data_IF_766222778830
#
_entry.id   IF_766222778830
#
_cell.length_a   1.000
_cell.length_b   1.000
_cell.length_c   1.000
_cell.angle_alpha   90.00
_cell.angle_beta   90.00
_cell.angle_gamma   90.00
#
_symmetry.space_group_name_H-M   'P 1'
#
loop_
_entity.id
_entity.type
_entity.pdbx_description
1 polymer ?
#
# COMPACT_ATOMS: atom_id res chain seq x y z
N UNK A 1 -18.79 32.97 -11.59
CA UNK A 1 -19.22 32.05 -11.36
C UNK A 1 -18.11 30.62 -10.83
N UNK A 2 -17.55 30.39 -9.89
CA UNK A 2 -16.41 28.93 -9.75
C UNK A 2 -17.36 27.83 -9.53
N UNK A 3 -16.78 27.36 -10.32
CA UNK A 3 -17.39 25.71 -10.93
C UNK A 3 -16.66 25.39 -9.61
N UNK A 4 -17.62 24.23 -8.52
CA UNK A 4 -16.72 23.33 -8.01
C UNK A 4 -16.18 22.26 -8.52
N UNK A 5 -15.28 22.07 -8.32
CA UNK A 5 -14.41 21.03 -9.33
C UNK A 5 -14.90 19.89 -8.48
N UNK A 6 -15.77 19.54 -9.59
CA UNK A 6 -16.33 18.06 -9.07
C UNK A 6 -15.23 17.22 -8.71
N UNK A 7 -14.62 16.57 -7.52
CA UNK A 7 -13.50 15.69 -7.18
C UNK A 7 -14.08 14.42 -8.31
N UNK A 8 -12.99 14.41 -9.38
CA UNK A 8 -12.95 13.37 -10.25
C UNK A 8 -12.98 11.63 -9.24
N UNK A 9 -13.10 10.76 -9.22
CA UNK A 9 -13.41 10.10 -8.33
C UNK A 9 -14.09 8.53 -9.46
N UNK A 10 -12.91 7.15 -9.00
CA UNK A 10 -13.77 6.07 -9.66
C UNK A 10 -15.53 5.86 -9.22
N UNK A 11 -15.52 5.59 -10.31
CA UNK A 11 -17.36 4.74 -10.28
C UNK A 11 -17.68 3.58 -11.26
N UNK A 12 -18.28 2.94 -11.01
CA UNK A 12 -19.07 2.28 -11.73
C UNK A 12 -19.51 2.38 -13.08
N UNK A 13 -19.46 1.50 -14.69
CA UNK A 13 -19.86 2.31 -15.30
C UNK A 13 -21.54 2.01 -15.94
N UNK A 14 -22.37 2.50 -15.04
CA UNK A 14 -23.47 2.45 -14.91
C UNK A 14 -24.04 0.80 -14.17
N UNK A 15 -24.75 -0.26 -15.17
CA UNK A 15 -25.05 -1.31 -14.63
C UNK A 15 -23.63 -2.49 -14.74
N UNK A 16 -22.73 -2.13 -16.07
CA UNK A 16 -21.84 -2.97 -15.54
C UNK A 16 -20.56 -3.05 -14.77
N UNK A 17 -21.05 -3.69 -13.94
CA UNK A 17 -19.67 -3.54 -12.64
C UNK A 17 -18.19 -4.12 -13.20
N UNK A 18 -18.08 -4.76 -14.58
CA UNK A 18 -16.38 -4.87 -15.15
C UNK A 18 -15.55 -3.65 -15.51
N UNK A 19 -16.58 -2.79 -15.59
CA UNK A 19 -15.30 -1.47 -15.96
C UNK A 19 -15.88 -0.24 -14.67
N UNK A 20 -14.77 0.16 -14.37
CA UNK A 20 -14.83 1.49 -13.82
C UNK A 20 -14.59 2.73 -14.95
N UNK A 21 -15.42 3.74 -14.31
CA UNK A 21 -14.98 5.10 -15.25
C UNK A 21 -13.76 6.32 -14.66
N UNK A 22 -13.22 6.93 -14.96
CA UNK A 22 -12.69 7.95 -14.48
C UNK A 22 -13.02 9.32 -15.51
N UNK A 23 -13.40 10.34 -14.98
CA UNK A 23 -14.32 11.22 -15.67
C UNK A 23 -14.75 11.01 -17.47
N UNK A 24 -14.05 11.15 -18.10
CA UNK A 24 -14.26 10.35 -19.55
C UNK A 24 -13.58 8.89 -19.84
N UNK A 25 -12.37 8.45 -19.07
CA UNK A 25 -11.80 7.75 -19.14
C UNK A 25 -12.21 6.43 -18.95
N UNK A 26 -12.32 5.11 -19.17
CA UNK A 26 -12.38 3.80 -19.01
C UNK A 26 -11.13 2.46 -18.41
N UNK A 27 -12.02 1.70 -17.41
CA UNK A 27 -10.84 0.81 -17.18
C UNK A 27 -11.49 -0.76 -16.65
N UNK A 28 -11.24 -1.52 -17.41
CA UNK A 28 -11.38 -3.13 -16.96
C UNK A 28 -11.15 -3.52 -15.47
N UNK A 29 -11.95 -3.44 -14.70
CA UNK A 29 -11.55 -3.91 -13.66
C UNK A 29 -10.48 -4.93 -13.07
N UNK A 30 -10.70 -6.23 -13.85
CA UNK A 30 -10.38 -7.50 -14.05
C UNK A 30 -8.69 -6.98 -14.16
N UNK A 31 -8.23 -5.62 -14.93
CA UNK A 31 -6.94 -4.93 -14.98
C UNK A 31 -6.11 -4.53 -13.92
N UNK A 32 -7.53 -4.09 -13.13
CA UNK A 32 -6.88 -3.05 -11.83
C UNK A 32 -6.87 -4.12 -10.81
N UNK A 33 -7.72 -5.22 -10.67
CA UNK A 33 -7.86 -5.87 -9.78
C UNK A 33 -6.37 -7.11 -9.95
N UNK A 34 -5.70 -7.27 -11.46
CA UNK A 34 -4.55 -8.21 -11.41
C UNK A 34 -2.77 -7.09 -10.98
N UNK A 35 -3.57 -5.81 -11.20
CA UNK A 35 -2.60 -4.07 -10.67
C UNK A 35 -2.14 -4.67 -9.06
N UNK A 36 -3.46 -4.18 -8.23
CA UNK A 36 -3.08 -4.48 -7.03
C UNK A 36 -2.87 -5.54 -6.41
N UNK A 37 -3.52 -7.03 -6.38
CA UNK A 37 -2.57 -8.33 -6.06
C UNK A 37 -1.72 -8.05 -6.28
N UNK A 38 -1.13 -7.90 -7.39
CA UNK A 38 0.93 -7.93 -7.64
C UNK A 38 1.49 -7.04 -6.59
N UNK A 39 0.99 -6.11 -6.69
CA UNK A 39 1.38 -4.55 -5.68
C UNK A 39 1.41 -5.50 -4.58
N UNK A 40 0.21 -5.73 -3.98
CA UNK A 40 -0.12 -6.47 -2.33
C UNK A 40 1.41 -7.37 -2.40
N UNK A 41 1.40 -8.30 -3.44
CA UNK A 41 2.29 -9.41 -3.43
C UNK A 41 3.71 -9.20 -3.04
N UNK A 42 3.99 -8.32 -3.72
CA UNK A 42 5.42 -7.68 -4.15
C UNK A 42 5.48 -6.59 -2.64
N UNK A 43 4.64 -6.19 -1.85
CA UNK A 43 4.76 -5.41 -1.04
C UNK A 43 4.85 -6.35 0.37
N UNK A 44 4.25 -7.77 0.75
CA UNK A 44 4.44 -8.55 1.43
C UNK A 44 5.57 -9.35 1.33
N UNK A 45 6.14 -9.29 -0.12
CA UNK A 45 7.22 -10.04 0.12
C UNK A 45 8.51 -9.53 0.50
N UNK A 46 8.67 -8.27 0.75
CA UNK A 46 9.39 -7.23 0.79
C UNK A 46 9.17 -6.97 2.30
N UNK A 47 7.86 -6.99 3.35
CA UNK A 47 7.88 -7.03 4.50
C UNK A 47 8.45 -8.56 4.62
N UNK A 48 8.24 -9.74 4.50
CA UNK A 48 8.46 -10.77 4.79
C UNK A 48 10.19 -10.58 5.31
N UNK A 49 11.08 -10.06 4.13
CA UNK A 49 11.99 -10.13 3.69
C UNK A 49 12.95 -9.02 4.89
N UNK A 50 11.96 -8.00 5.49
CA UNK A 50 12.56 -7.11 6.46
C UNK A 50 11.62 -7.70 7.85
N UNK A 51 11.30 -8.64 7.89
CA UNK A 51 10.87 -9.25 9.63
C UNK A 51 11.90 -10.40 9.83
N UNK A 52 11.92 -11.11 8.55
CA UNK A 52 13.26 -12.64 8.91
C UNK A 52 14.81 -11.60 8.70
N UNK A 53 15.23 -10.49 7.88
CA UNK A 53 16.25 -9.36 8.27
C UNK A 53 16.41 -9.62 9.72
N UNK A 54 15.39 -8.55 10.55
CA UNK A 54 15.60 -8.13 11.88
C UNK A 54 15.54 -9.14 12.81
N UNK A 55 14.87 -10.71 12.54
CA UNK A 55 15.10 -11.96 13.55
C UNK A 55 16.28 -11.65 13.30
N UNK A 56 17.07 -12.42 12.49
CA UNK A 56 18.29 -12.82 11.88
C UNK A 56 19.34 -11.81 13.15
N UNK A 57 18.99 -10.13 12.61
CA UNK A 57 19.95 -9.66 13.59
C UNK A 57 19.71 -9.82 15.12
N UNK A 58 18.58 -9.94 15.45
CA UNK A 58 18.22 -10.03 16.64
C UNK A 58 18.84 -11.45 17.23
N UNK A 59 18.76 -12.71 16.56
CA UNK A 59 19.25 -14.00 16.71
C UNK A 59 20.80 -13.99 16.35
N UNK A 60 21.35 -12.98 15.92
CA UNK A 60 23.00 -12.70 16.23
C UNK A 60 23.31 -11.74 16.97
N UNK A 61 22.72 -11.54 17.21
CA UNK A 61 22.66 -10.45 18.93
C UNK A 61 22.95 -11.75 20.14
N UNK A 62 21.84 -11.95 20.26
CA UNK A 62 21.48 -13.11 21.15
C UNK A 62 22.50 -13.77 21.18
N UNK A 63 23.09 -14.62 20.06
CA UNK A 63 24.20 -15.74 19.70
C UNK A 63 25.53 -15.35 20.57
N UNK A 64 25.48 -13.82 20.63
CA UNK A 64 26.99 -13.72 21.57
C UNK A 64 27.11 -14.11 22.77
N UNK A 65 25.69 -14.12 23.10
CA UNK A 65 25.52 -14.61 24.86
C UNK A 65 25.42 -16.38 24.73
N UNK A 66 24.17 -17.10 23.68
CA UNK A 66 23.84 -18.26 23.78
C UNK A 66 24.16 -18.90 22.67
N UNK A 67 24.91 -19.87 21.94
CA UNK A 67 25.02 -20.23 20.63
C UNK A 67 23.51 -21.27 20.12
N UNK A 68 22.95 -20.64 19.65
CA UNK A 68 21.86 -21.07 18.82
C UNK A 68 22.10 -20.99 17.61
N UNK A 69 22.96 -21.58 16.65
CA UNK A 69 23.08 -21.38 15.40
C UNK A 69 22.32 -22.05 14.16
N UNK A 70 21.21 -23.21 14.76
CA UNK A 70 20.53 -23.81 14.33
C UNK A 70 19.01 -22.65 14.00
N UNK A 71 18.80 -21.84 14.41
CA UNK A 71 17.78 -21.06 14.25
C UNK A 71 18.33 -20.06 13.56
N UNK A 72 19.61 -19.41 13.36
CA UNK A 72 19.76 -18.62 12.51
C UNK A 72 19.97 -19.24 10.95
N UNK A 73 20.46 -20.27 10.89
CA UNK A 73 20.93 -21.52 9.38
C UNK A 73 19.61 -20.96 8.81
N UNK A 74 17.97 -21.28 9.64
CA UNK A 74 17.01 -21.32 9.52
C UNK A 74 16.39 -20.61 8.59
N UNK A 75 16.77 -19.28 9.63
CA UNK A 75 16.16 -18.26 9.13
C UNK A 75 17.11 -17.68 8.10
N UNK A 76 18.21 -17.97 7.88
CA UNK A 76 19.07 -17.24 6.59
C UNK A 76 18.57 -18.11 5.57
N UNK A 77 17.85 -19.59 5.54
CA UNK A 77 17.22 -20.58 4.46
C UNK A 77 16.15 -19.40 4.14
N UNK A 78 15.41 -19.05 4.84
CA UNK A 78 14.03 -18.80 4.34
C UNK A 78 14.02 -17.26 3.48
N UNK A 79 15.55 -16.59 4.25
CA UNK A 79 15.78 -15.36 3.51
C UNK A 79 15.93 -15.40 2.04
N UNK A 80 16.49 -16.40 1.50
CA UNK A 80 17.46 -17.24 0.54
C UNK A 80 16.00 -17.47 -0.39
N UNK A 81 14.96 -18.19 0.12
CA UNK A 81 13.40 -18.12 -0.40
C UNK A 81 12.70 -17.12 -0.67
N UNK A 82 12.80 -16.20 0.36
CA UNK A 82 12.23 -14.72 -0.40
C UNK A 82 12.43 -14.42 -1.08
N UNK A 83 14.10 -13.92 -1.26
CA UNK A 83 14.68 -12.93 -1.79
C UNK A 83 14.64 -14.16 -3.76
N UNK A 84 14.69 -15.58 -3.80
CA UNK A 84 14.73 -16.20 -4.85
C UNK A 84 13.24 -15.81 -5.46
N UNK A 85 11.96 -15.57 -5.03
CA UNK A 85 10.83 -15.04 -5.39
C UNK A 85 10.87 -13.66 -5.78
N UNK A 86 11.97 -13.08 -5.26
CA UNK A 86 11.81 -11.49 -5.90
C UNK A 86 11.62 -11.26 -7.26
N UNK A 87 12.09 -11.94 -8.29
CA UNK A 87 11.84 -11.86 -9.62
C UNK A 87 10.31 -12.08 -10.21
N UNK A 88 9.54 -13.34 -9.83
CA UNK A 88 9.03 -13.50 -10.31
C UNK A 88 7.56 -12.12 -9.93
N UNK A 89 7.68 -11.95 -8.53
CA UNK A 89 6.61 -10.96 -8.01
C UNK A 89 7.06 -9.91 -8.94
N UNK A 90 8.13 -9.02 -9.30
CA UNK A 90 8.25 -8.06 -9.85
C UNK A 90 7.92 -8.05 -11.30
N UNK A 91 8.10 -9.46 -11.98
CA UNK A 91 7.53 -9.70 -13.27
C UNK A 91 6.15 -9.60 -12.97
N UNK A 92 5.96 -10.34 -12.28
CA UNK A 92 3.99 -10.39 -12.06
C UNK A 92 3.36 -8.51 -12.18
N UNK A 93 4.28 -7.90 -11.34
CA UNK A 93 3.67 -6.50 -10.98
C UNK A 93 3.70 -5.50 -12.84
N UNK A 94 5.27 -6.20 -13.57
CA UNK A 94 5.76 -5.25 -14.82
C UNK A 94 4.12 -5.96 -15.72
N UNK A 95 3.84 -6.57 -15.62
CA UNK A 95 2.67 -7.64 -16.63
C UNK A 95 1.92 -6.38 -16.24
N UNK A 96 0.83 -6.86 -15.22
CA UNK A 96 0.17 -5.84 -14.54
C UNK A 96 -0.03 -4.82 -15.05
N UNK A 97 0.93 -3.37 -14.82
CA UNK A 97 1.69 -2.52 -15.51
C UNK A 97 1.67 -2.36 -16.86
N UNK A 98 2.05 -3.16 -17.63
CA UNK A 98 2.09 -3.36 -19.03
C UNK A 98 0.89 -3.50 -19.29
N UNK A 99 -0.07 -3.99 -18.76
CA UNK A 99 -1.91 -3.73 -19.40
C UNK A 99 -2.45 -2.80 -19.43
N UNK A 100 -2.28 -1.65 -18.37
CA UNK A 100 -3.01 -0.89 -18.38
C UNK A 100 -2.79 0.12 -19.57
N UNK A 101 -4.21 0.81 -19.62
CA UNK A 101 -4.35 1.73 -20.99
C UNK A 101 -3.15 3.14 -20.57
N UNK A 102 -2.99 3.58 -21.73
CA UNK A 102 -1.95 4.79 -21.85
C UNK A 102 -1.95 6.34 -20.56
N UNK A 103 -3.19 6.17 -20.62
CA UNK A 103 -3.42 6.84 -19.82
C UNK A 103 -3.71 6.70 -18.17
N UNK A 104 -4.37 5.76 -17.84
CA UNK A 104 -4.13 5.36 -16.69
C UNK A 104 -2.07 4.63 -16.16
N UNK A 105 -1.49 4.20 -17.22
CA UNK A 105 -0.47 3.80 -17.12
C UNK A 105 0.41 5.24 -16.35
N UNK A 106 0.70 6.33 -16.98
CA UNK A 106 1.06 7.92 -17.00
C UNK A 106 0.73 8.27 -15.57
N UNK A 107 -0.92 8.13 -15.42
CA UNK A 107 -1.18 8.27 -13.68
C UNK A 107 -0.42 7.64 -13.04
N UNK A 108 -0.60 6.25 -13.34
CA UNK A 108 0.06 5.42 -11.75
C UNK A 108 1.61 5.74 -11.82
N UNK A 109 2.03 5.94 -12.80
CA UNK A 109 3.43 6.35 -13.25
C UNK A 109 3.51 7.65 -12.59
N UNK A 110 3.16 8.55 -12.73
CA UNK A 110 3.06 10.30 -12.38
C UNK A 110 3.10 9.71 -10.93
N UNK A 111 2.09 9.39 -10.56
CA UNK A 111 1.92 9.21 -8.66
C UNK A 111 3.28 8.56 -8.19
N UNK A 112 4.04 7.38 -8.81
CA UNK A 112 4.72 6.86 -8.28
C UNK A 112 6.04 7.83 -8.07
N UNK A 113 5.83 8.84 -9.24
CA UNK A 113 7.66 9.71 -8.54
C UNK A 113 7.49 10.51 -7.74
N UNK A 114 6.47 10.65 -6.90
CA UNK A 114 6.97 10.95 -5.27
C UNK A 114 6.93 9.42 -4.40
N UNK A 115 8.12 9.74 -3.99
CA UNK A 115 8.88 8.47 -2.95
C UNK A 115 8.06 8.78 -1.97
N UNK A 116 7.24 9.62 -1.51
CA UNK A 116 5.98 8.97 -0.40
C UNK A 116 4.69 8.68 -0.95
N UNK A 117 4.26 8.80 -1.89
CA UNK A 117 3.18 8.39 -2.69
C UNK A 117 2.20 7.04 -1.97
N UNK A 118 2.71 6.58 -1.20
CA UNK A 118 2.30 5.50 -0.49
C UNK A 118 1.88 6.14 0.83
N UNK A 119 2.01 7.47 1.75
CA UNK A 119 2.41 7.87 2.52
C UNK A 119 0.63 8.75 2.45
N UNK A 120 0.21 8.58 1.49
CA UNK A 120 -0.99 9.26 1.24
C UNK A 120 -2.30 8.96 2.46
N UNK A 121 -2.90 10.47 2.58
CA UNK A 121 -4.28 10.36 3.81
C UNK A 121 -5.12 8.69 3.13
N UNK A 122 -5.52 8.28 1.80
CA UNK A 122 -6.26 7.52 1.37
C UNK A 122 -6.18 6.13 2.22
N UNK A 123 -4.56 5.97 1.71
CA UNK A 123 -4.05 4.90 2.21
C UNK A 123 -3.87 4.57 3.57
N UNK A 124 -3.37 5.33 4.15
CA UNK A 124 -2.76 5.57 5.81
C UNK A 124 -4.39 4.91 6.41
N UNK A 125 -5.52 5.88 6.00
CA UNK A 125 -7.19 5.54 6.48
C UNK A 125 -7.46 3.61 5.98
N UNK A 126 -6.69 4.06 5.32
CA UNK A 126 -6.90 2.10 4.39
C UNK A 126 -5.85 1.09 5.47
N UNK A 127 -4.99 1.46 6.06
CA UNK A 127 -4.17 0.72 6.85
C UNK A 127 -5.06 0.91 8.31
N UNK A 128 -5.42 2.24 8.79
CA UNK A 128 -6.15 2.06 9.98
C UNK A 128 -6.92 1.55 9.82
N UNK A 129 -7.95 1.66 9.04
CA UNK A 129 -9.37 0.99 8.97
C UNK A 129 -9.51 -0.71 9.09
N UNK A 130 -8.03 -0.88 8.54
CA UNK A 130 -8.18 -3.05 8.49
C UNK A 130 -7.28 -3.21 9.61
N UNK A 131 -7.45 -2.02 10.97
CA UNK A 131 -6.49 -2.86 11.93
C UNK A 131 -4.87 -2.52 12.28
N UNK A 132 -3.85 -1.88 11.06
CA UNK A 132 -3.13 -1.99 10.86
C UNK A 132 -2.23 -1.05 11.53
N UNK A 133 -0.97 -0.99 10.85
CA UNK A 133 0.01 -0.12 12.08
C UNK A 133 -0.19 1.50 11.99
N UNK A 134 -1.04 2.03 11.56
CA UNK A 134 -1.72 3.40 11.50
C UNK A 134 -2.75 3.56 12.72
N UNK A 135 -3.68 2.95 12.75
CA UNK A 135 -4.51 2.76 13.95
C UNK A 135 -3.64 3.33 15.37
N UNK A 136 -2.38 2.75 15.36
CA UNK A 136 -1.81 2.96 16.64
C UNK A 136 -0.64 4.02 16.66
N UNK A 137 -0.47 4.59 15.46
CA UNK A 137 0.30 6.12 15.59
C UNK A 137 2.06 5.36 15.65
N UNK A 138 2.50 3.96 15.29
CA UNK A 138 3.62 3.44 15.75
C UNK A 138 4.54 4.26 15.17
N UNK A 139 4.38 4.65 13.39
CA UNK A 139 5.51 5.44 12.41
C UNK A 139 5.89 4.31 11.43
N UNK A 140 5.75 3.57 11.54
CA UNK A 140 6.80 1.84 11.54
C UNK A 140 6.21 1.99 9.68
N UNK A 141 4.95 2.37 9.38
CA UNK A 141 4.73 2.69 8.15
C UNK A 141 5.56 3.90 7.18
N UNK A 142 5.58 4.83 7.65
CA UNK A 142 6.35 5.86 7.16
C UNK A 142 8.10 5.67 7.43
N UNK A 143 8.66 5.39 8.50
CA UNK A 143 10.00 5.14 8.64
C UNK A 143 10.45 3.59 8.19
N UNK A 144 9.32 3.30 7.26
CA UNK A 144 10.16 1.75 6.52
C UNK A 144 11.00 2.53 5.26
N UNK A 145 12.44 2.03 5.73
CA UNK A 145 13.94 2.19 5.26
C UNK A 145 13.49 1.21 3.89
N UNK A 146 12.77 0.98 2.64
CA UNK A 146 12.72 0.71 1.69
C UNK A 146 14.45 0.92 0.89
N UNK A 147 15.18 0.01 0.45
CA UNK A 147 15.81 -0.30 -0.43
C UNK A 147 15.35 0.11 -2.01
N UNK A 148 14.14 -0.83 -2.07
CA UNK A 148 13.85 -1.31 -3.07
C UNK A 148 12.75 0.09 -3.31
N UNK A 149 12.47 0.43 -5.05
CA UNK A 149 11.74 1.41 -5.31
C UNK A 149 10.34 1.17 -5.47
N UNK A 150 10.70 -0.68 -5.68
CA UNK A 150 8.73 -1.04 -6.10
C UNK A 150 8.53 -1.89 -4.40
N UNK A 151 6.99 -2.08 -4.32
CA UNK A 151 6.77 -2.49 -2.89
C UNK A 151 6.12 -2.21 -1.97
N UNK A 152 7.06 -0.66 -1.87
CA UNK A 152 6.45 0.33 -0.91
C UNK A 152 5.01 0.21 -0.47
N UNK A 153 4.65 0.56 0.73
CA UNK A 153 3.40 1.02 0.88
C UNK A 153 3.18 0.46 2.87
N UNK A 154 1.65 0.23 3.20
CA UNK A 154 1.48 -0.09 4.22
C UNK A 154 1.16 -1.25 4.41
N UNK A 155 0.76 -2.00 5.84
CA UNK A 155 0.88 -3.51 6.09
C UNK A 155 0.27 -4.50 5.72
N UNK A 156 0.95 -5.49 5.24
CA UNK A 156 0.53 -6.69 4.70
C UNK A 156 0.48 -7.37 6.21
N UNK A 157 -0.13 -9.01 6.00
CA UNK A 157 0.27 -9.90 7.13
C UNK A 157 1.64 -10.08 7.22
N UNK A 158 2.75 -9.85 6.61
CA UNK A 158 3.76 -9.71 6.77
C UNK A 158 4.98 -8.51 7.46
N UNK A 159 3.70 -7.53 8.39
CA UNK A 159 4.20 -6.60 8.22
C UNK A 159 4.95 -6.94 10.18
N UNK A 160 6.18 -6.73 10.44
CA UNK A 160 6.52 -6.75 11.85
C UNK A 160 5.95 -6.24 12.41
N UNK A 161 5.77 -4.83 12.62
CA UNK A 161 4.90 -4.16 13.57
C UNK A 161 4.27 -4.42 13.73
N UNK A 162 3.15 -5.44 12.95
CA UNK A 162 1.71 -6.15 13.37
C UNK A 162 2.21 -7.09 14.00
N UNK A 163 2.66 -8.00 13.64
CA UNK A 163 3.03 -9.07 14.22
C UNK A 163 3.78 -9.05 15.12
N UNK A 164 4.57 -8.34 15.73
CA UNK A 164 5.04 -8.19 16.98
C UNK A 164 3.69 -7.54 18.12
N UNK A 165 2.80 -6.69 17.12
CA UNK A 165 1.55 -6.39 18.03
C UNK A 165 0.79 -7.81 18.58
N UNK A 166 0.71 -8.57 17.29
CA UNK A 166 -0.32 -9.64 17.50
C UNK A 166 0.53 -10.37 18.60
N UNK A 167 1.74 -10.82 18.73
CA UNK A 167 2.49 -12.03 19.16
C UNK A 167 2.88 -12.75 18.83
N UNK A 168 1.94 -13.17 17.68
CA UNK A 168 2.48 -14.53 16.84
C UNK A 168 2.42 -14.10 15.36
N UNK A 169 3.49 -15.17 14.42
CA UNK A 169 2.62 -14.83 12.95
C UNK A 169 1.79 -16.10 12.72
N UNK A 170 0.92 -15.60 11.75
CA UNK A 170 0.07 -16.23 11.08
C UNK A 170 0.13 -17.59 10.46
N UNK A 171 -0.32 -18.42 10.22
CA UNK A 171 -0.40 -19.09 9.88
C UNK A 171 -0.10 -19.25 7.91
N UNK A 172 0.08 -20.49 7.41
CA UNK A 172 0.40 -20.20 5.89
C UNK A 172 -0.86 -19.96 5.28
N UNK A 173 -1.34 -21.17 5.80
CA UNK A 173 -3.30 -21.35 5.49
C UNK A 173 -4.11 -19.74 5.73
N UNK A 174 -3.83 -19.30 6.90
CA UNK A 174 -4.67 -17.99 6.95
C UNK A 174 -4.10 -17.06 6.31
N UNK A 175 -2.46 -16.96 6.05
CA UNK A 175 -2.28 -15.88 5.09
C UNK A 175 -2.48 -16.06 3.89
N UNK A 176 -2.65 -17.31 2.81
CA UNK A 176 -3.59 -17.47 2.06
C UNK A 176 -5.05 -17.26 1.77
N UNK A 177 -5.72 -17.44 3.18
CA UNK A 177 -7.31 -17.24 3.07
C UNK A 177 -7.58 -15.50 2.76
N UNK A 178 -6.40 -15.04 3.41
CA UNK A 178 -5.96 -13.09 3.62
C UNK A 178 -6.24 -12.87 2.13
N UNK A 179 -5.03 -12.81 1.32
CA UNK A 179 -5.13 -12.99 0.10
C UNK A 179 -5.93 -13.21 -0.64
N UNK A 180 -6.81 -14.31 -0.96
CA UNK A 180 -7.92 -14.96 -1.42
C UNK A 180 -9.30 -13.86 -0.98
N UNK A 181 -9.40 -13.06 0.62
CA UNK A 181 -10.14 -12.39 0.59
C UNK A 181 -10.08 -10.67 -0.03
N UNK A 182 -8.63 -10.76 -0.43
CA UNK A 182 -8.22 -8.96 -0.46
C UNK A 182 -9.09 -9.54 -2.46
N UNK A 183 -8.43 -10.71 -3.12
CA UNK A 183 -9.39 -11.11 -4.55
C UNK A 183 -10.54 -10.62 -4.50
N UNK A 184 -11.19 -11.35 -4.01
CA UNK A 184 -12.83 -11.70 -3.61
C UNK A 184 -13.55 -10.02 -3.08
N UNK A 185 -12.96 -9.69 -2.30
CA UNK A 185 -13.35 -7.80 -1.87
C UNK A 185 -13.19 -6.74 -3.27
N UNK A 186 -12.10 -7.08 -4.16
CA UNK A 186 -11.89 -6.30 -5.11
C UNK A 186 -13.15 -7.12 -6.58
N UNK A 187 -13.23 -8.19 -6.38
CA UNK A 187 -14.03 -9.09 -7.58
C UNK A 187 -15.84 -8.76 -6.99
N UNK A 188 -15.88 -8.44 -5.81
CA UNK A 188 -17.13 -8.33 -5.18
C UNK A 188 -18.07 -7.26 -6.21
N UNK A 189 -19.36 -7.40 -6.46
CA UNK A 189 -20.69 -6.98 -7.35
C UNK A 189 -20.31 -5.07 -6.90
N UNK A 190 -20.14 -4.80 -7.68
CA UNK A 190 -20.36 -2.83 -6.96
C UNK A 190 -19.27 -2.94 -5.93
N UNK A 191 -17.89 -3.05 -5.47
CA UNK A 191 -17.40 -3.30 -4.76
C UNK A 191 -16.36 -1.85 -4.42
N UNK A 192 -17.07 -1.18 -3.29
CA UNK A 192 -16.78 0.25 -2.47
C UNK A 192 -15.21 -0.12 -2.63
N UNK A 193 -14.87 -0.74 -2.40
CA UNK A 193 -13.16 -1.76 -2.12
C UNK A 193 -12.26 -1.49 -3.27
N UNK A 194 -12.68 -1.67 -4.47
CA UNK A 194 -12.03 -1.71 -5.82
C UNK A 194 -12.12 -0.09 -5.93
N UNK A 195 -13.37 0.49 -5.89
CA UNK A 195 -13.04 2.13 -6.37
C UNK A 195 -12.26 2.72 -5.31
N UNK A 196 -12.46 1.97 -4.32
CA UNK A 196 -11.01 2.92 -2.83
C UNK A 196 -9.65 2.77 -3.28
N UNK A 197 -9.46 2.05 -3.84
CA UNK A 197 -8.39 1.42 -4.37
C UNK A 197 -7.79 2.27 -5.63
N UNK A 198 -8.94 1.81 -6.37
CA UNK A 198 -8.68 2.70 -7.70
C UNK A 198 -8.13 4.07 -7.53
N UNK A 199 -8.54 4.72 -6.70
CA UNK A 199 -8.89 6.24 -6.31
C UNK A 199 -7.14 6.63 -5.91
N UNK A 200 -7.28 5.64 -4.81
CA UNK A 200 -5.61 5.76 -4.30
C UNK A 200 -4.43 5.93 -5.31
N UNK A 201 -4.78 4.84 -6.46
CA UNK A 201 -3.32 4.83 -7.22
C UNK A 201 -3.02 5.57 -8.18
N UNK A 202 -4.86 6.39 -8.73
CA UNK A 202 -4.94 6.98 -9.83
C UNK A 202 -5.50 8.19 -9.79
N UNK A 203 -5.92 8.33 -8.80
CA UNK A 203 -6.19 9.95 -8.55
C UNK A 203 -5.48 11.09 -8.24
N UNK A 204 -5.30 12.22 -8.73
CA UNK A 204 -4.55 13.33 -8.46
C UNK A 204 -4.02 13.22 -6.70
N UNK A 205 -2.81 13.58 -6.31
CA UNK A 205 -2.57 14.16 -4.83
C UNK A 205 -3.66 15.58 -5.18
N UNK A 206 -4.81 15.43 -3.96
CA UNK A 206 -5.23 16.32 -3.46
C UNK A 206 -3.96 17.54 -3.34
N UNK A 207 -4.21 18.73 -3.76
CA UNK A 207 -3.38 20.03 -3.23
C UNK A 207 -3.37 19.77 -2.21
N UNK A 208 -2.10 19.77 -0.59
CA UNK A 208 -2.25 19.55 0.59
C UNK A 208 -2.54 21.24 0.55
N UNK A 209 -3.72 21.51 0.80
CA UNK A 209 -3.60 22.99 1.94
C UNK A 209 -2.60 22.91 2.85
N UNK A 210 -1.48 23.24 2.64
CA UNK A 210 -0.30 23.35 3.55
C UNK A 210 -0.95 23.39 5.46
N UNK A 211 -0.47 22.60 5.59
CA UNK A 211 -1.18 22.41 7.28
C UNK A 211 -1.28 23.90 7.84
N UNK A 212 -0.20 25.07 7.68
CA UNK A 212 -0.21 26.37 7.79
C UNK A 212 -1.33 26.65 7.15
N UNK A 213 -1.91 27.17 6.01
CA UNK A 213 -3.25 27.73 5.74
C UNK A 213 -4.10 27.17 6.60
N UNK A 214 -4.72 26.31 7.08
CA UNK A 214 -5.94 25.99 8.01
C UNK A 214 -5.38 26.50 8.99
N UNK A 215 -4.30 26.46 10.01
CA UNK A 215 -4.10 27.09 10.99
C UNK A 215 -4.10 28.47 11.31
N UNK A 216 -3.48 29.20 9.85
CA UNK A 216 -3.79 30.86 9.66
C UNK A 216 -4.87 31.42 8.96
N UNK A 217 -5.91 30.38 8.46
CA UNK A 217 -6.85 31.01 7.53
C UNK A 217 -7.99 31.79 8.68
N UNK A 218 -8.14 31.64 9.83
CA UNK A 218 -8.89 32.46 10.63
C UNK A 218 -8.21 33.38 11.51
N UNK A 219 -8.14 34.38 10.93
CA UNK A 219 -7.94 35.86 11.83
C UNK A 219 -6.96 37.21 11.12
N UNK A 220 -7.40 37.69 10.50
CA UNK A 220 -6.76 39.12 10.97
C UNK A 220 -7.69 40.02 10.24
N UNK A 221 -8.77 40.35 10.48
CA UNK A 221 -9.43 41.97 10.19
C UNK A 221 -8.41 42.77 10.58
N UNK A 222 -7.94 43.24 10.23
CA UNK A 222 -7.15 44.80 10.68
C UNK A 222 -8.10 45.97 10.62
N UNK A 223 -8.42 46.23 12.21
CA UNK A 223 -9.15 47.51 11.98
C UNK A 223 -8.32 48.21 11.77
N UNK A 224 -8.50 49.35 10.55
CA UNK A 224 -7.15 50.51 10.40
C UNK A 224 -8.92 51.61 11.48
N UNK A 225 -7.44 52.14 12.30
CA UNK A 225 -8.12 53.31 13.18
C UNK A 225 -6.74 54.15 13.16
N UNK A 226 -7.38 55.08 12.13
CA UNK A 226 -6.26 56.40 12.20
C UNK A 226 -7.01 57.13 11.08
#
# INVERSE_FOLDING_TARGET
MRFLNRRTTFHFSGDDTNVLRYGSDYIARFKLTELFLAEHALRELIQREETLHYRAIALQKAMAIEPNSAQLEKINKQLEEVQAQYPRKEYALYRAESMLPLEFKEAYDSLRRDVRWFMREEMVQDCSDRGGCCSRECGCCERRHLSKRKGKGHCTVECRCCISFQGFELPEEEKVEMNKDLETRLQAWGSAYAIHLANCFFCPLKPQASRWQQIFGRGFTYKKDS
#
